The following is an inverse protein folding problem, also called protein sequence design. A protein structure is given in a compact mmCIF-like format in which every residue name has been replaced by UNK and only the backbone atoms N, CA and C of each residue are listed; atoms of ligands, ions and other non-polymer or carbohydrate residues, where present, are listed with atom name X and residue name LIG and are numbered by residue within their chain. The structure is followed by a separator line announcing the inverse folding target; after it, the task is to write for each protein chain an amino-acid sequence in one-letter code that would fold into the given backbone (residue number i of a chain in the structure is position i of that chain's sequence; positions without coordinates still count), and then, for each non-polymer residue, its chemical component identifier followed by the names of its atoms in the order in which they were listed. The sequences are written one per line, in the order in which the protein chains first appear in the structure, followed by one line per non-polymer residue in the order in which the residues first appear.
data_IF_410598100904
#
_entry.id   IF_410598100904
#
_cell.length_a   1.000
_cell.length_b   1.000
_cell.length_c   1.000
_cell.angle_alpha   90.00
_cell.angle_beta   90.00
_cell.angle_gamma   90.00
#
_symmetry.space_group_name_H-M   'P 1'
#
loop_
_entity.id
_entity.type
_entity.pdbx_description
1 polymer ?
#
# COMPACT_ATOMS: atom_id res chain seq x y z
N UNK A 1 50.47 50.92 -6.04
CA UNK A 1 49.36 50.52 -5.14
C UNK A 1 48.87 49.18 -5.38
N UNK A 2 49.64 48.11 -4.40
CA UNK A 2 49.38 46.62 -4.81
C UNK A 2 47.86 46.47 -5.13
N UNK A 3 47.28 46.21 -6.29
CA UNK A 3 45.97 45.74 -6.68
C UNK A 3 44.94 44.84 -5.52
N UNK A 4 45.94 43.78 -4.83
CA UNK A 4 45.93 43.01 -4.16
C UNK A 4 44.96 43.11 -2.80
N UNK A 5 45.68 44.65 -2.41
CA UNK A 5 45.01 45.15 -0.87
C UNK A 5 43.54 45.68 -1.41
N UNK A 6 42.72 45.94 -2.40
CA UNK A 6 41.62 46.18 -3.35
C UNK A 6 41.07 44.96 -3.15
N UNK A 7 41.61 43.73 -4.17
CA UNK A 7 40.80 42.67 -4.80
C UNK A 7 40.94 41.76 -3.06
N UNK A 8 41.19 41.49 -2.49
CA UNK A 8 40.81 40.55 -1.25
C UNK A 8 39.30 40.85 -0.66
N UNK A 9 39.58 42.18 0.26
CA UNK A 9 38.72 43.02 0.70
C UNK A 9 37.03 43.13 -0.17
N UNK A 10 37.35 42.98 -1.26
CA UNK A 10 36.05 43.13 -2.29
C UNK A 10 35.86 41.56 -2.50
N UNK A 11 36.52 40.88 -2.88
CA UNK A 11 36.12 38.95 -2.99
C UNK A 11 35.79 38.74 -1.62
N UNK A 12 35.78 39.00 -0.53
CA UNK A 12 35.95 38.64 1.05
C UNK A 12 34.19 39.15 0.84
N UNK A 13 33.61 40.48 0.42
CA UNK A 13 32.40 41.12 0.64
C UNK A 13 31.44 40.20 -0.15
N UNK A 14 32.26 39.83 -1.62
CA UNK A 14 30.87 38.92 -2.62
C UNK A 14 30.51 37.92 -1.57
N UNK A 15 31.52 36.88 -1.35
CA UNK A 15 31.68 35.56 -0.34
C UNK A 15 30.87 35.58 0.48
N UNK A 16 30.81 36.72 1.27
CA UNK A 16 30.03 36.98 2.38
C UNK A 16 28.64 37.14 1.71
N UNK A 17 28.43 38.21 0.88
CA UNK A 17 26.44 38.60 0.41
C UNK A 17 26.48 37.19 -0.33
N UNK A 18 26.85 36.20 -1.06
CA UNK A 18 26.53 35.24 -1.77
C UNK A 18 25.97 33.87 -0.53
N UNK A 19 26.87 33.94 0.92
CA UNK A 19 26.66 32.90 1.90
C UNK A 19 25.32 33.48 2.43
N UNK A 20 25.01 34.92 3.07
CA UNK A 20 23.97 35.66 3.39
C UNK A 20 22.44 35.28 2.41
N UNK A 21 22.90 35.32 1.12
CA UNK A 21 21.74 35.16 0.20
C UNK A 21 21.29 33.60 0.48
N UNK A 22 22.12 33.05 0.37
CA UNK A 22 22.06 31.22 0.57
C UNK A 22 21.10 30.81 1.82
N UNK A 23 21.33 31.42 2.93
CA UNK A 23 20.63 31.16 3.59
C UNK A 23 19.23 31.67 4.13
N UNK A 24 19.08 33.51 3.31
CA UNK A 24 17.75 34.37 3.41
C UNK A 24 16.89 33.46 2.44
N UNK A 25 17.60 32.75 1.17
CA UNK A 25 16.58 32.62 0.15
C UNK A 25 16.16 31.02 0.58
N UNK A 26 16.98 30.38 1.02
CA UNK A 26 16.40 28.95 1.78
C UNK A 26 14.86 29.31 1.81
N UNK A 27 14.06 28.15 1.38
CA UNK A 27 13.01 27.88 1.90
C UNK A 27 13.02 27.06 2.88
N UNK A 28 12.42 27.61 4.18
CA UNK A 28 12.43 27.30 5.54
C UNK A 28 11.40 26.01 5.05
N UNK A 29 12.37 24.96 6.05
CA UNK A 29 11.09 23.80 6.20
C UNK A 29 9.67 24.37 6.18
N UNK A 30 8.45 23.91 5.99
CA UNK A 30 6.99 24.23 6.58
C UNK A 30 7.11 23.91 8.00
N UNK A 31 6.69 25.12 8.67
CA UNK A 31 7.00 24.49 10.24
C UNK A 31 5.56 23.76 10.44
N UNK A 32 4.41 23.30 10.02
CA UNK A 32 3.61 22.49 9.54
C UNK A 32 3.63 21.76 9.39
N UNK A 33 4.56 20.91 8.62
CA UNK A 33 5.58 19.53 8.38
C UNK A 33 6.39 18.93 8.96
N UNK A 34 4.98 17.84 9.52
CA UNK A 34 6.18 16.94 10.38
C UNK A 34 6.50 15.51 9.81
N UNK A 35 7.51 15.17 9.54
CA UNK A 35 7.92 14.09 9.05
C UNK A 35 8.03 12.93 9.95
N UNK A 36 7.15 12.07 9.80
CA UNK A 36 7.84 10.99 10.73
C UNK A 36 7.61 9.54 9.62
N UNK A 37 8.77 8.56 10.25
CA UNK A 37 8.88 7.76 9.68
C UNK A 37 7.85 6.52 10.63
N UNK A 38 7.30 4.93 10.23
CA UNK A 38 6.70 4.63 10.33
C UNK A 38 6.36 3.48 9.30
N UNK A 39 6.21 2.17 9.78
CA UNK A 39 5.96 1.09 9.39
C UNK A 39 4.91 1.14 8.86
N UNK A 40 4.58 0.24 7.55
CA UNK A 40 3.01 -0.22 6.87
C UNK A 40 2.98 -1.25 7.33
N UNK A 41 2.10 -1.97 8.16
CA UNK A 41 1.65 -3.07 8.50
C UNK A 41 0.30 -3.73 7.41
N UNK A 42 0.30 -4.28 6.92
CA UNK A 42 -0.84 -5.25 6.37
C UNK A 42 -0.96 -6.81 7.01
N UNK A 43 -1.96 -7.15 6.87
CA UNK A 43 -2.00 -8.74 7.17
C UNK A 43 -2.72 -9.37 5.53
N UNK A 44 -1.64 -10.05 5.15
CA UNK A 44 -1.68 -11.22 4.43
C UNK A 44 -2.25 -12.58 4.96
N UNK A 45 -3.57 -12.86 3.91
CA UNK A 45 -4.19 -14.29 4.18
C UNK A 45 -4.42 -14.61 3.06
N UNK A 46 -4.00 -16.15 3.10
CA UNK A 46 -4.25 -17.68 2.16
C UNK A 46 -5.37 -17.98 2.48
N UNK A 47 -6.28 -17.93 1.46
CA UNK A 47 -7.38 -18.63 0.88
C UNK A 47 -7.41 -20.19 0.17
N UNK A 48 -7.94 -20.99 0.52
CA UNK A 48 -8.09 -22.71 -0.05
C UNK A 48 -9.19 -22.76 0.30
N UNK A 49 -10.14 -23.82 -1.13
CA UNK A 49 -10.82 -25.22 -0.60
C UNK A 49 -10.45 -26.05 0.04
N UNK A 50 -11.70 -25.82 1.05
CA UNK A 50 -10.94 -27.42 2.26
C UNK A 50 -11.58 -28.88 1.50
N UNK A 51 -11.74 -28.67 0.27
CA UNK A 51 -12.31 -30.37 0.25
C UNK A 51 -12.08 -30.19 -1.70
N UNK A 52 -11.78 -31.33 -2.26
CA UNK A 52 -11.35 -31.25 -3.47
C UNK A 52 -12.26 -31.26 -4.37
N UNK A 53 -12.34 -30.52 -5.95
CA UNK A 53 -13.23 -30.00 -6.57
C UNK A 53 -12.89 -29.29 -7.76
N UNK A 54 -13.77 -29.58 -9.32
CA UNK A 54 -13.46 -28.07 -10.05
C UNK A 54 -13.82 -27.06 -9.60
N UNK A 55 -13.41 -26.02 -10.00
CA UNK A 55 -13.88 -24.10 -9.77
C UNK A 55 -14.79 -23.96 -10.79
N UNK A 56 -16.01 -24.14 -10.21
CA UNK A 56 -17.47 -23.54 -11.18
C UNK A 56 -17.10 -21.44 -11.66
N UNK A 57 -16.87 -20.97 -10.53
CA UNK A 57 -16.74 -20.07 -10.81
C UNK A 57 -15.86 -18.96 -10.31
N UNK A 58 -15.04 -18.03 -10.88
CA UNK A 58 -14.08 -17.08 -10.02
C UNK A 58 -14.40 -15.98 -9.91
N UNK A 59 -15.46 -15.45 -9.55
CA UNK A 59 -15.77 -13.87 -9.08
C UNK A 59 -14.94 -12.94 -8.90
N UNK A 60 -13.72 -13.19 -7.70
CA UNK A 60 -13.01 -12.16 -7.86
C UNK A 60 -11.65 -12.00 -9.29
N UNK A 61 -11.36 -10.96 -9.15
CA UNK A 61 -9.95 -10.77 -9.69
C UNK A 61 -9.11 -10.19 -9.09
N UNK A 62 -7.46 -10.42 -9.37
CA UNK A 62 -6.87 -9.64 -9.11
C UNK A 62 -6.55 -8.17 -9.10
N UNK A 63 -6.61 -7.49 -7.90
CA UNK A 63 -6.78 -5.54 -7.50
C UNK A 63 -8.39 -5.46 -6.89
N UNK A 64 -8.87 -6.20 -7.00
CA UNK A 64 -10.22 -6.10 -6.83
C UNK A 64 -10.63 -5.83 -5.19
N UNK A 65 -10.90 -4.91 -4.76
CA UNK A 65 -11.61 -4.93 -2.98
C UNK A 65 -12.76 -5.83 -3.30
N UNK A 66 -12.52 -6.46 -1.91
CA UNK A 66 -13.80 -7.43 -1.77
C UNK A 66 -14.03 -7.13 -0.05
N UNK A 67 -15.01 -7.21 0.43
CA UNK A 67 -15.81 -7.18 1.91
C UNK A 67 -15.78 -8.69 2.32
N UNK A 68 -16.00 -8.78 3.62
CA UNK A 68 -16.55 -9.88 4.49
C UNK A 68 -17.54 -10.33 3.81
N UNK A 69 -17.65 -11.37 3.09
CA UNK A 69 -18.84 -12.46 2.93
C UNK A 69 -18.80 -12.33 1.27
N UNK A 70 -18.51 -11.68 0.92
CA UNK A 70 -18.08 -11.71 -0.71
C UNK A 70 -17.75 -13.32 -1.37
N UNK A 71 -18.14 -13.68 -2.25
CA UNK A 71 -17.26 -14.88 -3.18
C UNK A 71 -16.18 -14.45 -3.21
N UNK A 72 -15.36 -15.33 -3.11
CA UNK A 72 -13.58 -15.30 -3.76
C UNK A 72 -13.43 -16.37 -5.00
N UNK A 73 -14.14 -17.57 -4.71
CA UNK A 73 -14.51 -18.64 -5.74
C UNK A 73 -15.34 -19.47 -4.92
N UNK A 74 -16.14 -20.12 -6.27
CA UNK A 74 -17.00 -21.17 -6.01
C UNK A 74 -16.92 -22.59 -6.57
N UNK A 75 -16.60 -23.85 -5.70
CA UNK A 75 -16.81 -24.98 -6.67
C UNK A 75 -17.83 -25.82 -7.11
N UNK A 76 -17.61 -26.23 -7.77
CA UNK A 76 -19.03 -27.04 -8.20
C UNK A 76 -19.22 -28.51 -7.30
N UNK A 77 -20.66 -27.82 -6.81
CA UNK A 77 -21.11 -28.46 -5.39
C UNK A 77 -22.36 -29.07 -6.19
N UNK A 78 -22.40 -30.09 -7.29
CA UNK A 78 -23.44 -31.04 -8.09
C UNK A 78 -23.53 -32.24 -7.43
N UNK A 79 -22.02 -32.65 -6.72
CA UNK A 79 -22.67 -33.90 -6.16
C UNK A 79 -22.72 -33.98 -4.61
N UNK A 80 -22.38 -33.16 -4.48
CA UNK A 80 -22.61 -32.42 -2.77
C UNK A 80 -23.72 -32.26 -2.50
N UNK A 81 -24.38 -31.66 -3.31
CA UNK A 81 -26.11 -31.46 -3.16
C UNK A 81 -27.13 -32.55 -3.71
N UNK A 82 -26.67 -33.49 -4.42
CA UNK A 82 -27.26 -34.62 -4.26
C UNK A 82 -27.17 -35.34 -2.94
N UNK A 83 -26.21 -35.52 -2.64
CA UNK A 83 -25.73 -36.65 -1.07
C UNK A 83 -26.66 -36.23 -0.03
N UNK A 84 -26.71 -34.56 -0.10
CA UNK A 84 -27.50 -33.91 0.64
C UNK A 84 -29.21 -34.10 0.90
N UNK A 85 -29.71 -34.09 -0.22
CA UNK A 85 -30.40 -34.61 -0.92
C UNK A 85 -30.98 -35.88 -0.80
N UNK A 86 -30.37 -36.74 -0.72
CA UNK A 86 -30.69 -37.98 -0.29
C UNK A 86 -30.53 -38.51 1.38
N UNK A 87 -29.50 -37.78 2.02
CA UNK A 87 -29.67 -37.96 3.27
C UNK A 87 -30.80 -36.87 4.07
N UNK A 88 -31.39 -35.56 3.58
CA UNK A 88 -32.54 -35.45 4.08
C UNK A 88 -33.82 -36.41 3.89
N UNK A 89 -34.02 -37.04 2.32
CA UNK A 89 -34.68 -37.78 2.38
C UNK A 89 -34.76 -38.49 3.05
N UNK A 90 -34.23 -39.69 3.51
CA UNK A 90 -33.43 -40.49 4.68
C UNK A 90 -33.97 -40.14 6.22
N UNK A 91 -33.38 -38.76 6.60
CA UNK A 91 -34.16 -38.33 7.99
C UNK A 91 -35.85 -38.29 7.74
N UNK A 92 -36.18 -37.43 6.87
CA UNK A 92 -37.77 -37.23 6.75
C UNK A 92 -38.69 -38.39 6.14
N UNK A 93 -37.92 -39.37 6.19
CA UNK A 93 -38.67 -41.49 6.10
C UNK A 93 -38.61 -41.72 7.84
N UNK A 94 -38.00 -41.22 8.25
CA UNK A 94 -38.27 -41.82 10.00
C UNK A 94 -39.14 -40.99 10.80
#
# INVERSE_FOLDING_TARGET
MNKRLIIVPILLAVAGAIIFAYFQLRPGADPNLIWVSGNIEVTDVEVSFQIPGWVEARPASEGRLIRKGDPVAQLDSTELAQETALREAEVAAM
#
